data_IF_435994848462
#
_entry.id   IF_435994848462
#
_cell.length_a   1.000
_cell.length_b   1.000
_cell.length_c   1.000
_cell.angle_alpha   90.00
_cell.angle_beta   90.00
_cell.angle_gamma   90.00
#
_symmetry.space_group_name_H-M   'P 1'
#
loop_
_entity.id
_entity.type
_entity.pdbx_description
1 polymer ?
#
# COMPACT_ATOMS: atom_id res chain seq x y z
N UNK A 1 -20.59 5.03 8.77
CA UNK A 1 -19.93 3.98 8.45
C UNK A 1 -18.75 4.39 8.08
N UNK A 2 -17.48 3.83 8.45
CA UNK A 2 -16.21 4.16 7.69
C UNK A 2 -15.69 3.63 6.61
N UNK A 3 -15.10 4.61 5.50
CA UNK A 3 -15.38 4.34 4.27
C UNK A 3 -13.76 3.88 3.98
N UNK A 4 -14.19 2.30 3.53
CA UNK A 4 -12.81 1.73 3.05
C UNK A 4 -12.40 1.54 1.57
N UNK A 5 -11.04 1.19 1.13
CA UNK A 5 -10.27 1.36 0.39
C UNK A 5 -10.01 -0.06 -0.05
N UNK A 6 -9.44 -0.84 -1.60
CA UNK A 6 -8.97 -1.97 -1.26
C UNK A 6 -8.00 -1.62 -2.34
N UNK A 7 -6.69 -2.08 -2.38
CA UNK A 7 -5.75 -2.45 -3.18
C UNK A 7 -5.74 -3.64 -3.90
N UNK A 8 -5.43 -3.24 -5.17
CA UNK A 8 -5.82 -3.96 -6.44
C UNK A 8 -5.40 -5.08 -6.22
N UNK A 9 -4.52 -5.33 -6.22
CA UNK A 9 -3.91 -6.59 -6.14
C UNK A 9 -4.16 -7.55 -5.52
N UNK A 10 -4.90 -7.11 -4.68
CA UNK A 10 -5.74 -8.46 -3.71
C UNK A 10 -6.78 -9.06 -4.52
N UNK A 11 -7.06 -8.72 -5.57
CA UNK A 11 -7.93 -9.20 -6.57
C UNK A 11 -6.54 -9.32 -8.08
N UNK A 12 -5.39 -9.98 -8.06
CA UNK A 12 -4.96 -9.79 -9.31
C UNK A 12 -5.15 -10.73 -10.08
N UNK A 13 -6.16 -11.84 -9.61
CA UNK A 13 -6.75 -12.89 -10.20
C UNK A 13 -7.55 -12.75 -11.41
N UNK A 14 -8.09 -11.59 -11.04
CA UNK A 14 -9.11 -10.61 -12.16
C UNK A 14 -8.80 -9.52 -12.74
N UNK A 15 -8.02 -8.46 -12.37
CA UNK A 15 -7.35 -7.40 -13.17
C UNK A 15 -7.05 -7.26 -14.10
N UNK A 16 -6.21 -8.32 -13.77
CA UNK A 16 -5.44 -8.80 -15.56
C UNK A 16 -6.18 -9.04 -16.55
N UNK A 17 -7.04 -9.67 -16.51
CA UNK A 17 -8.54 -9.79 -17.56
C UNK A 17 -8.92 -8.63 -18.07
N UNK A 18 -10.01 -8.43 -16.69
CA UNK A 18 -10.35 -7.16 -16.87
C UNK A 18 -10.24 -6.46 -15.67
N UNK A 19 -9.82 -5.26 -15.91
CA UNK A 19 -9.91 -4.19 -14.92
C UNK A 19 -11.16 -3.59 -14.65
N UNK A 20 -12.14 -3.06 -15.44
CA UNK A 20 -13.42 -2.91 -15.29
C UNK A 20 -14.50 -3.92 -14.28
N UNK A 21 -13.95 -5.17 -14.93
CA UNK A 21 -15.15 -6.09 -14.00
C UNK A 21 -14.45 -6.04 -12.81
N UNK A 22 -13.44 -5.80 -12.23
CA UNK A 22 -12.62 -5.94 -11.26
C UNK A 22 -13.49 -4.73 -9.94
N UNK A 23 -13.28 -3.35 -10.99
CA UNK A 23 -14.09 -2.28 -9.83
C UNK A 23 -15.15 -2.38 -10.08
N UNK A 24 -16.32 -2.88 -10.81
CA UNK A 24 -17.47 -3.00 -10.55
C UNK A 24 -18.18 -3.90 -9.74
N UNK A 25 -17.05 -5.33 -9.18
CA UNK A 25 -17.07 -6.14 -8.68
C UNK A 25 -16.81 -5.47 -6.61
N UNK A 26 -15.81 -4.41 -7.12
CA UNK A 26 -15.26 -3.96 -5.66
C UNK A 26 -16.44 -2.99 -5.05
N UNK A 27 -16.77 -2.28 -6.02
CA UNK A 27 -18.02 -1.03 -5.86
C UNK A 27 -19.41 -2.01 -5.48
N UNK A 28 -20.35 -2.85 -5.75
CA UNK A 28 -20.87 -3.68 -5.43
C UNK A 28 -20.62 -4.48 -3.85
N UNK A 29 -19.35 -4.64 -3.43
CA UNK A 29 -19.33 -4.63 -2.29
C UNK A 29 -19.49 -3.87 -1.11
N UNK A 30 -19.14 -2.40 -1.81
CA UNK A 30 -19.37 -1.21 -1.05
C UNK A 30 -18.03 -0.59 -0.42
N UNK A 31 -16.93 -0.94 -1.33
CA UNK A 31 -15.92 -0.27 -1.56
C UNK A 31 -15.86 1.10 -1.81
N UNK A 32 -15.25 2.01 -0.91
CA UNK A 32 -15.32 3.40 -1.90
C UNK A 32 -14.17 4.08 -2.18
N UNK A 33 -13.16 3.52 -2.60
CA UNK A 33 -11.55 3.89 -2.81
C UNK A 33 -11.26 2.55 -3.20
N UNK A 34 -10.38 2.39 -4.38
CA UNK A 34 -9.25 2.01 -4.99
C UNK A 34 -7.91 2.45 -4.79
N UNK A 35 -6.69 1.55 -4.78
CA UNK A 35 -5.33 1.68 -4.88
C UNK A 35 -4.99 0.56 -6.08
N UNK A 36 -4.87 1.25 -6.90
CA UNK A 36 -4.24 0.57 -8.14
C UNK A 36 -2.42 -0.32 -8.29
N UNK A 37 -2.69 -1.40 -8.56
CA UNK A 37 -1.49 -1.86 -8.13
C UNK A 37 -1.09 -2.11 -10.03
N UNK A 38 -1.09 -1.17 -10.48
CA UNK A 38 -0.57 -1.26 -12.02
C UNK A 38 -1.97 -0.60 -12.88
N UNK A 39 -1.80 -0.60 -14.25
CA UNK A 39 -2.67 -0.27 -15.34
C UNK A 39 -3.06 -1.07 -16.10
N UNK A 40 -1.96 -2.27 -16.29
CA UNK A 40 -1.94 -2.58 -17.59
C UNK A 40 -1.54 -2.16 -19.07
N UNK A 41 -2.44 -2.45 -19.85
CA UNK A 41 -2.55 -1.46 -21.13
C UNK A 41 -4.22 -0.18 -21.32
N UNK A 42 -4.59 -0.74 -20.07
CA UNK A 42 -5.25 0.40 -20.27
C UNK A 42 -5.35 1.98 -19.69
N UNK A 43 -5.50 3.00 -20.69
CA UNK A 43 -5.24 4.12 -20.48
C UNK A 43 -6.24 4.82 -19.24
N UNK A 44 -5.95 5.92 -19.36
CA UNK A 44 -6.47 6.67 -17.91
C UNK A 44 -7.24 7.42 -17.97
N UNK A 45 -8.28 7.90 -19.57
CA UNK A 45 -9.54 7.81 -19.72
C UNK A 45 -10.51 6.87 -19.00
N UNK A 46 -10.21 5.38 -19.86
CA UNK A 46 -10.45 4.12 -19.31
C UNK A 46 -10.73 3.84 -17.88
N UNK A 47 -9.61 4.17 -17.19
CA UNK A 47 -9.29 4.13 -15.58
C UNK A 47 -10.87 5.03 -15.32
N UNK A 48 -10.53 6.38 -15.93
CA UNK A 48 -11.15 7.50 -15.09
C UNK A 48 -13.10 7.11 -15.40
N UNK A 49 -13.26 6.74 -16.77
CA UNK A 49 -14.58 6.54 -16.72
C UNK A 49 -14.82 5.09 -16.13
N UNK A 50 -14.59 4.44 -15.67
CA UNK A 50 -14.65 3.38 -15.14
C UNK A 50 -14.93 3.44 -12.82
N UNK A 51 -14.31 4.29 -12.84
CA UNK A 51 -13.92 5.33 -11.40
C UNK A 51 -15.02 6.02 -11.52
N UNK A 52 -15.85 6.63 -12.38
CA UNK A 52 -17.01 7.93 -12.14
C UNK A 52 -17.92 6.63 -12.37
N UNK A 53 -18.41 6.21 -13.19
CA UNK A 53 -19.18 4.73 -13.56
C UNK A 53 -19.31 4.43 -12.07
N UNK A 54 -18.59 3.51 -11.51
CA UNK A 54 -18.70 2.65 -10.24
C UNK A 54 -18.90 3.58 -8.86
N UNK A 55 -18.84 5.07 -9.04
CA UNK A 55 -18.47 6.20 -7.82
C UNK A 55 -17.16 5.55 -7.11
N UNK A 56 -16.34 5.01 -7.43
CA UNK A 56 -14.79 5.19 -6.70
C UNK A 56 -14.45 6.08 -7.18
N UNK A 57 -13.43 6.13 -5.77
CA UNK A 57 -12.15 7.06 -5.25
C UNK A 57 -10.86 6.33 -5.80
N UNK A 58 -9.81 7.20 -6.03
CA UNK A 58 -8.66 6.59 -6.24
C UNK A 58 -8.07 7.23 -4.87
N UNK A 59 -7.48 6.05 -3.62
CA UNK A 59 -6.75 6.51 -2.78
C UNK A 59 -5.36 6.49 -3.01
N UNK A 60 -4.61 5.64 -4.02
CA UNK A 60 -3.47 6.17 -4.43
C UNK A 60 -3.29 4.83 -5.45
N UNK A 61 -1.37 4.87 -5.74
CA UNK A 61 -1.17 3.57 -6.74
C UNK A 61 0.34 3.52 -6.42
N UNK A 62 0.33 2.16 -6.63
CA UNK A 62 1.68 1.32 -6.05
C UNK A 62 2.18 1.30 -7.76
N UNK A 63 3.34 2.30 -7.49
CA UNK A 63 4.20 2.69 -8.81
C UNK A 63 5.53 2.13 -8.78
N UNK A 64 6.44 1.26 -9.79
CA UNK A 64 7.31 0.91 -9.52
C UNK A 64 8.41 2.31 -9.51
N UNK A 65 9.60 1.62 -9.36
CA UNK A 65 10.47 2.97 -9.75
C UNK A 65 11.28 3.16 -10.84
N UNK A 66 10.72 2.22 -11.81
CA UNK A 66 11.00 2.65 -12.71
C UNK A 66 10.11 3.50 -13.72
N UNK A 67 8.91 3.80 -13.25
CA UNK A 67 7.71 4.91 -13.76
C UNK A 67 8.12 6.14 -13.23
N UNK A 68 9.12 6.80 -12.13
CA UNK A 68 9.37 8.03 -11.43
C UNK A 68 10.52 8.61 -11.73
N UNK A 69 11.18 7.38 -12.30
CA UNK A 69 12.77 8.36 -13.09
C UNK A 69 12.69 9.34 -13.98
N UNK A 70 13.50 10.49 -14.08
CA UNK A 70 13.33 11.58 -14.82
C UNK A 70 12.45 11.33 -16.44
N UNK A 71 12.73 10.68 -16.91
CA UNK A 71 12.35 10.75 -18.28
C UNK A 71 11.53 9.76 -18.24
N UNK A 72 10.53 9.67 -17.57
CA UNK A 72 9.25 9.02 -17.02
C UNK A 72 8.23 9.58 -16.10
N UNK A 73 8.87 10.32 -15.39
CA UNK A 73 8.13 10.92 -14.64
C UNK A 73 6.52 11.86 -14.98
N UNK A 74 6.85 12.53 -16.09
CA UNK A 74 5.75 13.65 -16.30
C UNK A 74 4.70 12.62 -17.30
N UNK A 75 4.67 11.52 -17.52
CA UNK A 75 4.22 10.51 -17.92
C UNK A 75 2.81 9.98 -17.00
N UNK A 76 3.70 9.87 -16.04
CA UNK A 76 3.63 9.15 -14.29
C UNK A 76 2.15 10.34 -13.73
N UNK A 77 2.53 10.97 -14.00
CA UNK A 77 2.09 12.75 -13.48
C UNK A 77 0.69 12.85 -14.37
N UNK A 78 1.04 13.30 -15.78
CA UNK A 78 -0.09 12.98 -16.57
C UNK A 78 -1.51 11.67 -16.20
N UNK A 79 -0.76 10.68 -15.92
CA UNK A 79 -1.80 9.63 -16.06
C UNK A 79 -2.58 9.83 -14.35
N UNK A 80 -1.99 10.56 -13.52
CA UNK A 80 -2.53 10.63 -12.20
C UNK A 80 -3.62 11.45 -12.23
N UNK A 81 -3.03 12.96 -13.01
CA UNK A 81 -4.36 13.75 -13.01
C UNK A 81 -5.55 13.85 -13.63
N UNK A 82 -5.06 12.75 -14.67
CA UNK A 82 -6.66 12.09 -15.33
C UNK A 82 -7.39 11.12 -14.60
N UNK A 83 -6.91 10.20 -14.02
CA UNK A 83 -7.65 9.52 -12.66
C UNK A 83 -8.15 10.71 -11.41
N UNK A 84 -7.35 11.64 -11.49
CA UNK A 84 -8.16 12.09 -10.31
C UNK A 84 -7.38 11.55 -8.95
N UNK A 85 -6.13 11.00 -9.27
CA UNK A 85 -4.96 10.32 -7.74
C UNK A 85 -3.88 11.41 -7.69
N UNK A 86 -4.18 11.89 -6.71
CA UNK A 86 -3.11 12.81 -5.72
C UNK A 86 -2.20 11.97 -4.77
N UNK A 87 -2.01 10.63 -4.92
CA UNK A 87 -1.08 9.93 -4.07
C UNK A 87 -0.39 8.50 -4.74
N UNK A 88 1.18 9.42 -5.21
CA UNK A 88 1.94 7.98 -5.78
C UNK A 88 2.55 7.66 -4.42
N UNK A 89 2.60 5.71 -4.91
CA UNK A 89 3.08 5.23 -3.84
C UNK A 89 4.24 4.37 -4.13
N UNK A 90 5.56 4.36 -4.04
CA UNK A 90 6.71 3.24 -4.25
C UNK A 90 6.52 2.00 -3.16
N UNK A 91 5.64 1.04 -3.88
CA UNK A 91 5.84 -0.17 -3.04
C UNK A 91 6.82 -1.32 -2.50
N UNK A 92 8.03 -0.62 -2.94
CA UNK A 92 9.18 -1.41 -3.17
C UNK A 92 10.55 -1.26 -4.23
N UNK A 93 11.67 -1.44 -3.73
CA UNK A 93 12.91 -1.14 -4.43
C UNK A 93 13.96 -1.74 -3.89
N UNK A 94 15.02 -1.11 -4.60
CA UNK A 94 16.38 -2.75 -4.58
C UNK A 94 17.26 -1.12 -3.52
N UNK A 95 17.30 -1.73 -2.60
CA UNK A 95 18.36 -1.28 -1.56
C UNK A 95 19.67 -1.76 -1.16
N UNK A 96 19.80 -3.02 -1.98
CA UNK A 96 20.91 -4.31 -1.35
C UNK A 96 22.12 -3.47 -0.87
N UNK A 97 22.57 -2.53 -1.74
CA UNK A 97 23.70 -1.82 -1.30
C UNK A 97 23.65 -0.29 -0.78
N UNK A 98 25.03 0.03 -0.25
CA UNK A 98 24.45 1.57 0.06
C UNK A 98 24.86 2.54 -0.84
N UNK A 99 25.21 2.23 -2.44
CA UNK A 99 24.90 3.08 -3.41
C UNK A 99 23.95 2.97 -3.90
N UNK A 100 23.14 2.23 -4.20
CA UNK A 100 21.93 1.73 -4.32
C UNK A 100 20.92 2.50 -3.79
N UNK A 101 20.77 2.68 -2.19
CA UNK A 101 20.21 3.36 -1.13
C UNK A 101 19.88 5.13 -1.60
N UNK A 102 21.59 5.00 -1.49
CA UNK A 102 21.73 6.47 -1.66
C UNK A 102 20.71 7.25 -2.98
N UNK A 103 21.16 6.31 -4.20
CA UNK A 103 20.54 6.41 -5.62
C UNK A 103 19.44 6.36 -5.40
N UNK A 104 18.34 5.59 -4.52
CA UNK A 104 17.33 5.97 -4.26
C UNK A 104 16.61 7.04 -3.18
N UNK A 105 17.38 7.04 -2.29
CA UNK A 105 17.05 8.76 -1.73
C UNK A 105 16.87 9.84 -2.32
N UNK A 106 18.00 9.98 -3.59
CA UNK A 106 18.36 11.13 -4.38
C UNK A 106 16.92 10.86 -5.09
N UNK A 107 16.93 10.10 -5.62
CA UNK A 107 15.47 9.69 -6.64
C UNK A 107 14.09 10.51 -6.28
N UNK A 108 13.76 9.67 -5.33
CA UNK A 108 12.79 10.25 -4.25
C UNK A 108 12.64 11.61 -3.90
N UNK A 109 13.75 11.90 -3.50
CA UNK A 109 14.04 13.50 -3.30
C UNK A 109 13.36 14.41 -4.17
N UNK A 110 13.51 14.05 -5.73
CA UNK A 110 13.69 14.59 -7.06
C UNK A 110 12.34 14.40 -6.93
N UNK A 111 11.83 13.21 -7.10
CA UNK A 111 10.64 12.68 -7.50
C UNK A 111 8.76 13.66 -6.65
N UNK A 112 9.64 14.01 -5.38
CA UNK A 112 8.41 14.18 -4.32
C UNK A 112 8.26 15.58 -4.66
N UNK A 113 9.85 16.12 -4.98
CA UNK A 113 9.41 18.05 -5.23
C UNK A 113 8.78 17.88 -6.54
N UNK A 114 8.77 16.95 -7.75
CA UNK A 114 8.46 17.39 -9.29
C UNK A 114 6.89 16.78 -8.57
N UNK A 115 6.37 15.75 -8.23
CA UNK A 115 5.10 15.27 -7.97
C UNK A 115 4.16 16.38 -6.96
N UNK A 116 4.91 17.14 -5.93
CA UNK A 116 4.47 18.38 -5.15
C UNK A 116 4.00 19.12 -6.24
N UNK A 117 4.85 20.04 -7.05
CA UNK A 117 4.54 20.75 -7.56
C UNK A 117 3.63 21.04 -8.67
N UNK A 118 2.90 19.27 -8.84
CA UNK A 118 1.68 18.97 -9.80
C UNK A 118 0.60 18.75 -8.99
N UNK A 119 1.07 18.80 -7.39
CA UNK A 119 -0.29 18.30 -6.41
C UNK A 119 -0.70 16.69 -6.50
N UNK A 120 0.42 16.50 -6.26
CA UNK A 120 0.88 14.80 -5.64
C UNK A 120 1.09 14.73 -4.72
N UNK A 121 0.87 13.86 -4.05
CA UNK A 121 1.79 13.13 -3.18
C UNK A 121 2.72 12.46 -3.32
N UNK A 122 3.92 12.06 -2.82
CA UNK A 122 4.35 11.15 -2.49
C UNK A 122 4.93 10.22 -1.49
N UNK A 123 4.77 9.01 -1.55
CA UNK A 123 5.01 8.22 -0.33
C UNK A 123 5.61 6.64 -0.75
N UNK A 124 6.33 6.38 0.48
CA UNK A 124 6.45 4.34 0.31
C UNK A 124 5.67 3.44 1.48
N UNK A 125 5.62 2.75 0.85
CA UNK A 125 4.78 1.24 1.56
C UNK A 125 5.60 0.41 1.81
N UNK A 126 5.63 0.12 2.69
CA UNK A 126 7.02 -0.56 3.62
C UNK A 126 6.06 -2.16 3.93
N UNK A 127 7.15 -3.57 3.41
CA UNK A 127 7.23 -4.64 3.99
C UNK A 127 7.62 -4.86 5.36
N UNK A 128 8.34 -5.91 5.74
CA UNK A 128 8.50 -6.52 6.93
C UNK A 128 10.28 -5.99 7.05
N UNK A 129 10.69 -6.52 5.52
CA UNK A 129 12.56 -6.68 5.16
C UNK A 129 12.72 -5.40 5.67
N UNK A 130 12.04 -3.79 5.29
CA UNK A 130 12.84 -2.74 5.46
C UNK A 130 12.83 -2.24 7.12
N UNK A 131 12.60 -3.04 7.97
CA UNK A 131 12.76 -2.59 9.47
C UNK A 131 14.22 -3.59 9.56
N UNK A 132 14.57 -4.69 8.90
CA UNK A 132 15.73 -5.04 9.39
C UNK A 132 17.32 -4.76 8.81
N UNK A 133 18.38 -4.98 9.32
CA UNK A 133 19.69 -4.15 8.45
C UNK A 133 20.21 -5.44 7.44
N UNK A 134 20.15 -4.52 6.42
CA UNK A 134 21.41 -5.33 5.45
C UNK A 134 22.49 -5.96 5.99
N UNK A 135 23.37 -6.33 5.11
CA UNK A 135 24.61 -7.13 5.46
C UNK A 135 25.74 -5.59 5.76
N UNK A 136 25.33 -4.75 5.26
CA UNK A 136 26.27 -3.53 5.76
C UNK A 136 25.33 -2.58 6.06
N UNK A 137 23.99 -3.29 7.42
CA UNK A 137 24.03 -2.53 8.33
C UNK A 137 22.36 -1.59 7.78
N UNK A 138 22.20 -1.36 6.88
CA UNK A 138 21.12 -0.22 6.63
C UNK A 138 19.93 -0.84 6.81
N UNK A 139 19.07 -0.16 7.83
CA UNK A 139 17.73 -0.31 7.88
C UNK A 139 16.81 0.63 7.10
N UNK A 140 16.21 0.18 5.60
CA UNK A 140 15.35 1.07 5.05
C UNK A 140 14.54 2.22 5.45
N UNK A 141 13.64 1.50 6.58
CA UNK A 141 12.55 2.44 6.74
C UNK A 141 13.38 3.76 7.69
N UNK A 142 14.63 3.69 8.17
CA UNK A 142 15.08 4.48 8.86
C UNK A 142 16.06 5.44 8.18
N UNK A 143 16.13 5.09 6.71
CA UNK A 143 16.79 5.89 5.73
C UNK A 143 15.68 6.92 5.11
N UNK A 144 14.45 6.50 4.64
CA UNK A 144 12.89 6.94 4.49
C UNK A 144 12.71 7.95 5.25
N UNK A 145 12.86 7.63 6.47
CA UNK A 145 11.58 8.42 7.46
C UNK A 145 13.16 9.48 7.87
N UNK A 146 14.52 9.55 7.92
CA UNK A 146 15.09 10.66 7.84
C UNK A 146 15.61 11.16 7.21
N UNK A 147 15.85 10.77 5.40
CA UNK A 147 16.89 11.50 4.78
C UNK A 147 15.34 11.58 3.85
N UNK A 148 13.90 11.36 3.46
CA UNK A 148 12.86 11.78 3.16
C UNK A 148 11.82 12.75 3.30
N UNK A 149 10.89 13.22 2.36
CA UNK A 149 9.82 13.92 3.10
C UNK A 149 8.49 13.15 2.56
N UNK A 150 9.05 11.95 1.94
CA UNK A 150 7.83 10.67 1.62
C UNK A 150 6.95 10.53 3.05
N UNK A 151 5.48 10.29 2.42
CA UNK A 151 4.39 10.06 3.17
C UNK A 151 4.75 8.57 3.33
N UNK A 152 4.32 8.08 4.70
CA UNK A 152 4.22 6.61 5.11
C UNK A 152 3.08 5.89 4.74
N UNK A 153 2.63 5.19 3.83
CA UNK A 153 2.35 4.24 3.81
C UNK A 153 2.27 3.12 4.48
N UNK A 154 1.45 2.58 5.41
CA UNK A 154 1.85 1.68 6.47
C UNK A 154 1.40 -0.02 6.21
N UNK A 155 1.84 -0.94 5.87
CA UNK A 155 0.92 -2.22 5.87
C UNK A 155 1.10 -2.51 7.43
N UNK A 156 0.40 -2.68 7.83
CA UNK A 156 0.01 -3.09 9.35
C UNK A 156 0.49 -4.07 9.70
N UNK A 157 0.26 -5.13 8.78
CA UNK A 157 0.75 -6.84 8.72
C UNK A 157 2.16 -6.59 8.97
N UNK A 158 2.91 -6.44 7.88
CA UNK A 158 4.00 -6.27 7.76
C UNK A 158 4.90 -5.71 8.57
N UNK A 159 4.44 -4.93 9.32
CA UNK A 159 4.87 -4.14 10.77
C UNK A 159 5.00 -5.19 11.85
N UNK A 160 3.75 -5.43 12.29
CA UNK A 160 3.44 -6.69 13.14
C UNK A 160 4.15 -7.92 13.12
N UNK A 161 4.57 -8.63 11.79
CA UNK A 161 5.52 -9.26 10.85
C UNK A 161 7.12 -9.17 11.51
N UNK A 162 7.29 -7.59 11.51
CA UNK A 162 8.50 -7.57 11.46
C UNK A 162 8.76 -6.99 13.52
N UNK A 163 7.71 -7.72 14.35
CA UNK A 163 7.19 -7.69 15.59
C UNK A 163 7.91 -6.14 16.39
N UNK A 164 7.20 -5.55 15.43
CA UNK A 164 7.14 -3.95 15.96
C UNK A 164 5.48 -3.56 16.35
N UNK A 165 5.61 -3.34 17.76
CA UNK A 165 4.04 -2.53 18.49
C UNK A 165 3.16 -1.66 17.47
N UNK A 166 2.62 -2.18 16.60
CA UNK A 166 1.98 -1.60 15.54
C UNK A 166 0.89 -0.07 16.06
N UNK A 167 0.71 -0.13 17.10
CA UNK A 167 0.46 1.21 17.17
C UNK A 167 1.17 1.86 17.73
N UNK A 168 2.03 2.06 18.53
CA UNK A 168 3.19 2.54 18.92
C UNK A 168 3.71 3.27 18.09
N UNK A 169 4.24 2.37 16.73
CA UNK A 169 4.69 2.78 15.51
C UNK A 169 3.72 3.99 14.99
N UNK A 170 2.42 3.78 14.57
CA UNK A 170 1.62 4.50 13.81
C UNK A 170 1.80 5.74 14.93
N UNK A 171 1.49 5.90 16.03
CA UNK A 171 1.57 6.95 16.95
C UNK A 171 2.80 7.70 16.54
N UNK A 172 4.11 7.66 16.75
CA UNK A 172 4.74 8.04 16.64
C UNK A 172 4.70 8.59 15.43
N UNK A 173 4.74 8.16 13.76
CA UNK A 173 4.92 8.47 12.78
C UNK A 173 3.71 9.18 12.22
N UNK A 174 2.37 9.51 12.66
CA UNK A 174 1.07 10.12 12.64
C UNK A 174 1.12 11.50 11.65
N UNK A 175 1.81 11.84 12.00
CA UNK A 175 1.94 13.19 10.84
C UNK A 175 2.49 12.87 9.37
N UNK A 176 2.76 11.70 9.08
CA UNK A 176 3.38 11.38 7.56
C UNK A 176 2.62 10.27 7.01
N UNK A 177 1.40 9.31 7.93
CA UNK A 177 0.77 9.02 7.87
C UNK A 177 -0.96 9.33 7.19
N UNK A 178 -0.86 9.02 6.03
CA UNK A 178 -2.56 9.19 5.55
C UNK A 178 -3.17 8.22 4.58
N UNK A 179 -2.18 7.53 4.44
CA UNK A 179 -3.23 5.76 4.36
C UNK A 179 -1.71 4.45 5.04
N UNK A 180 -3.19 3.26 5.22
CA UNK A 180 -2.29 2.24 5.82
C UNK A 180 -3.11 1.50 5.34
N UNK A 181 -2.71 0.11 4.97
CA UNK A 181 -3.13 -1.20 4.67
C UNK A 181 -3.54 -2.19 6.02
N UNK A 182 -4.60 -2.36 5.87
CA UNK A 182 -5.24 -3.17 6.83
C UNK A 182 -4.93 -4.45 5.88
N UNK A 183 -3.99 -5.46 6.74
CA UNK A 183 -3.75 -7.07 6.34
C UNK A 183 -3.76 -7.74 7.47
N UNK A 184 -3.99 -9.02 7.27
CA UNK A 184 -4.11 -10.01 8.32
C UNK A 184 -3.78 -11.07 8.02
N UNK A 185 -2.95 -11.93 9.05
CA UNK A 185 -2.24 -13.32 8.45
C UNK A 185 -1.47 -14.19 9.86
N UNK A 186 -0.88 -15.16 9.34
CA UNK A 186 0.19 -15.98 10.61
C UNK A 186 1.72 -15.23 10.33
N UNK A 187 2.09 -14.38 10.84
CA UNK A 187 3.27 -13.74 10.98
C UNK A 187 4.53 -15.11 10.78
N UNK A 188 5.60 -15.08 10.41
CA UNK A 188 6.79 -15.90 10.48
C UNK A 188 7.17 -16.25 11.49
N UNK A 189 7.89 -17.30 11.73
CA UNK A 189 8.78 -17.86 13.49
C UNK A 189 9.55 -16.92 13.52
N UNK A 190 9.23 -16.35 15.31
CA UNK A 190 10.43 -15.36 15.74
C UNK A 190 12.34 -15.90 15.22
N UNK A 191 12.62 -16.74 14.88
CA UNK A 191 14.17 -17.12 14.78
C UNK A 191 14.12 -16.88 13.69
N UNK A 192 13.30 -16.25 12.42
CA UNK A 192 13.40 -16.41 11.14
C UNK A 192 13.56 -14.93 10.64
N UNK A 193 13.05 -13.93 11.71
CA UNK A 193 13.08 -12.78 11.41
C UNK A 193 14.27 -11.80 11.05
N UNK A 194 14.92 -12.05 10.10
CA UNK A 194 15.85 -11.34 9.42
C UNK A 194 15.79 -10.94 7.86
N UNK A 195 16.61 -9.77 7.37
CA UNK A 195 16.42 -9.32 6.49
C UNK A 195 15.80 -10.22 5.06
N UNK A 196 16.92 -11.42 5.10
CA UNK A 196 16.70 -12.14 4.06
C UNK A 196 15.63 -13.44 3.91
N UNK A 197 14.86 -13.56 5.48
CA UNK A 197 14.21 -14.40 5.89
C UNK A 197 12.82 -14.21 6.57
N UNK A 198 12.86 -12.65 5.96
CA UNK A 198 11.75 -12.22 7.19
C UNK A 198 9.79 -12.67 6.74
N UNK A 199 9.93 -12.90 5.40
CA UNK A 199 8.65 -12.97 4.35
C UNK A 199 8.38 -14.76 4.57
N UNK A 200 9.77 -15.74 5.33
CA UNK A 200 9.74 -17.07 5.13
C UNK A 200 8.74 -17.70 6.05
N UNK A 201 7.54 -18.44 5.61
CA UNK A 201 6.20 -19.00 6.51
C UNK A 201 5.31 -18.24 6.66
N UNK A 202 5.23 -17.22 6.01
CA UNK A 202 4.14 -16.09 6.37
C UNK A 202 2.82 -16.62 5.61
N UNK A 203 1.44 -16.75 6.15
CA UNK A 203 0.37 -16.74 5.56
C UNK A 203 -0.56 -15.78 5.33
N UNK A 204 -0.77 -15.09 4.44
CA UNK A 204 -1.72 -14.02 4.50
C UNK A 204 -3.22 -14.55 4.31
N UNK A 205 -4.19 -14.15 5.51
CA UNK A 205 -5.62 -14.42 6.03
C UNK A 205 -6.21 -13.27 5.62
N UNK A 206 -7.84 -13.44 5.45
CA UNK A 206 -8.73 -12.93 5.48
C UNK A 206 -8.61 -11.59 6.35
N UNK A 207 -9.16 -9.99 6.93
CA UNK A 207 -9.04 -9.52 7.81
C UNK A 207 -9.96 -10.24 9.24
N UNK A 208 -9.28 -10.57 10.57
CA UNK A 208 -10.21 -11.04 11.58
C UNK A 208 -9.96 -12.29 11.49
N UNK A 209 -8.95 -12.97 10.40
CA UNK A 209 -8.95 -14.71 10.71
C UNK A 209 -7.43 -14.76 10.72
N UNK A 210 -6.35 -13.96 11.15
CA UNK A 210 -5.18 -13.88 11.68
C UNK A 210 -4.67 -13.13 12.82
N UNK A 211 -3.55 -12.77 13.46
CA UNK A 211 -3.35 -12.71 14.09
C UNK A 211 -2.89 -11.03 14.25
N UNK A 212 -3.03 -10.15 13.84
CA UNK A 212 -2.21 -9.00 13.43
C UNK A 212 -3.50 -7.75 14.38
N UNK A 213 -3.39 -6.71 14.73
CA UNK A 213 -4.65 -6.04 16.09
C UNK A 213 -5.29 -5.28 14.70
N UNK A 214 -5.93 -6.04 13.85
CA UNK A 214 -6.66 -5.25 12.87
C UNK A 214 -7.91 -4.29 13.68
N UNK A 215 -8.49 -4.62 14.18
CA UNK A 215 -9.14 -3.42 15.29
C UNK A 215 -9.17 -2.58 15.94
N UNK A 216 -7.81 -2.99 16.58
CA UNK A 216 -7.01 -1.67 16.74
C UNK A 216 -6.54 -0.49 15.91
N UNK A 217 -6.14 -1.08 14.91
CA UNK A 217 -5.94 -0.48 14.09
C UNK A 217 -6.74 0.15 13.52
N UNK A 218 -8.02 -0.59 12.65
CA UNK A 218 -9.62 0.42 12.51
C UNK A 218 -9.24 1.31 13.46
N UNK A 219 -9.46 1.18 14.70
CA UNK A 219 -10.28 2.70 15.81
C UNK A 219 -8.78 3.71 15.53
N UNK A 220 -7.78 3.48 15.82
CA UNK A 220 -6.24 4.75 15.55
C UNK A 220 -6.70 5.27 14.11
N UNK A 221 -6.63 4.73 12.85
CA UNK A 221 -7.24 5.51 11.64
C UNK A 221 -8.81 6.13 11.73
N UNK A 222 -9.51 5.56 12.79
CA UNK A 222 -10.62 6.76 12.66
C UNK A 222 -10.87 7.43 13.14
N UNK A 223 -9.91 7.64 14.58
CA UNK A 223 -9.61 8.70 15.50
C UNK A 223 -8.31 9.74 14.27
N UNK A 224 -7.75 9.68 13.77
CA UNK A 224 -6.79 10.24 13.28
C UNK A 224 -6.91 10.85 11.90
N UNK A 225 -8.22 10.51 11.38
CA UNK A 225 -8.71 10.14 9.68
C UNK A 225 -7.71 9.82 8.59
N UNK A 226 -6.89 8.20 8.51
CA UNK A 226 -6.14 7.99 7.80
C UNK A 226 -7.41 6.95 7.30
N UNK A 227 -7.37 6.94 5.99
CA UNK A 227 -7.62 6.21 5.25
C UNK A 227 -7.25 4.57 4.94
N UNK A 228 -8.15 4.11 5.25
CA UNK A 228 -7.79 2.40 5.30
C UNK A 228 -7.97 1.74 3.73
N UNK A 229 -7.12 1.39 3.67
CA UNK A 229 -6.97 -0.07 2.07
C UNK A 229 -7.02 -1.01 2.62
N UNK A 230 -7.88 -2.48 2.39
CA UNK A 230 -7.63 -3.51 2.55
C UNK A 230 -6.49 -4.11 1.57
N UNK A 231 -5.91 -4.73 2.29
CA UNK A 231 -4.69 -5.88 1.13
C UNK A 231 -4.65 -7.65 1.77
N UNK A 232 -5.25 -8.22 0.95
CA UNK A 232 -5.39 -9.30 0.87
C UNK A 232 -4.51 -10.48 -0.16
N UNK A 233 -3.29 -11.08 0.22
CA UNK A 233 -2.81 -12.33 -0.76
C UNK A 233 -3.07 -13.49 -0.97
N UNK A 234 -4.35 -13.88 0.14
CA UNK A 234 -4.39 -15.08 0.14
C UNK A 234 -5.04 -15.84 -0.98
N UNK A 235 -6.20 -15.26 -1.97
CA UNK A 235 -6.55 -15.56 -3.10
C UNK A 235 -7.40 -17.09 -2.96
N UNK A 236 -8.01 -16.82 -1.20
CA UNK A 236 -8.59 -18.30 -1.25
C UNK A 236 -10.31 -18.25 -0.88
N UNK A 237 -11.15 -19.00 -1.88
CA UNK A 237 -10.78 -19.38 -3.44
C UNK A 237 -10.28 -18.66 -4.35
N UNK A 238 -11.04 -17.34 -4.23
CA UNK A 238 -10.26 -16.20 -5.07
C UNK A 238 -10.48 -14.57 -4.61
N UNK A 239 -9.32 -13.75 -4.99
CA UNK A 239 -9.61 -12.53 -4.85
C UNK A 239 -10.82 -12.21 -4.08
N UNK A 240 -11.89 -12.19 -4.94
CA UNK A 240 -12.95 -11.50 -4.76
C UNK A 240 -13.82 -12.06 -3.50
N UNK A 241 -13.67 -13.34 -3.35
CA UNK A 241 -14.12 -14.14 -1.71
C UNK A 241 -13.24 -13.49 -0.50
N UNK A 242 -12.16 -13.00 -0.90
CA UNK A 242 -11.25 -13.01 0.52
C UNK A 242 -11.34 -11.65 0.54
N UNK A 243 -11.75 -10.49 -0.74
CA UNK A 243 -12.05 -9.04 0.05
C UNK A 243 -13.23 -9.12 0.63
N UNK A 244 -14.00 -9.87 -0.12
CA UNK A 244 -15.51 -10.39 0.38
C UNK A 244 -15.76 -10.24 1.68
N UNK A 245 -15.07 -11.23 2.42
CA UNK A 245 -14.51 -11.27 4.22
C UNK A 245 -13.75 -10.60 4.84
N UNK A 246 -13.33 -9.93 3.61
CA UNK A 246 -12.57 -8.43 5.00
C UNK A 246 -13.27 -7.50 5.15
N UNK A 247 -14.11 -7.12 4.46
CA UNK A 247 -15.24 -5.48 4.61
C UNK A 247 -16.18 -6.59 5.24
N UNK A 248 -16.52 -7.75 5.35
CA UNK A 248 -17.86 -8.19 5.87
C UNK A 248 -17.40 -7.83 7.54
N UNK A 249 -16.07 -8.43 7.97
CA UNK A 249 -15.51 -8.36 9.08
C UNK A 249 -15.48 -7.20 9.37
N UNK A 250 -14.84 -6.04 8.86
CA UNK A 250 -14.97 -4.73 9.16
C UNK A 250 -16.22 -4.10 9.54
N UNK A 251 -17.06 -4.63 8.79
CA UNK A 251 -18.61 -4.11 8.87
C UNK A 251 -19.18 -4.53 10.49
N UNK A 252 -18.52 -5.40 11.17
CA UNK A 252 -18.93 -6.21 12.21
C UNK A 252 -18.39 -5.51 13.56
N UNK A 253 -17.07 -4.56 12.97
CA UNK A 253 -16.75 -3.87 14.52
C UNK A 253 -16.97 -2.51 14.34
N UNK A 254 -17.91 -2.05 13.82
CA UNK A 254 -18.84 -0.88 13.94
C UNK A 254 -18.46 0.04 12.92
#
# INVERSE_FOLDING_TARGET
MAEYGIQMYSIRDITKDSMRMALEKVAEMGYKYVEFAGFFDYTPEQIKTWLDTFGLKCSGTHTGVALITPDKIDETIRYHKIIGCDNLIVPGCDWSTPEKTENLIKLFNETSRKLRENGIRFGYHNHSKEFFPTSDGIVFENEIIEKTDAELEIDTFWLFNAGIDVISYLEAHRDRIKVIHLKDGVPSAEDKKRYDDVHSNVIGLSLGSGKAPVAAVKEWAEKNGVIMVVESEGLDPTGLEEIKRCIDYLNTLG
#
